data_IF_611579763839
#
_entry.id   IF_611579763839
#
_cell.length_a   1.000
_cell.length_b   1.000
_cell.length_c   1.000
_cell.angle_alpha   90.00
_cell.angle_beta   90.00
_cell.angle_gamma   90.00
#
_symmetry.space_group_name_H-M   'P 1'
#
loop_
_entity.id
_entity.type
_entity.pdbx_description
1 polymer ?
#
# COMPACT_ATOMS: atom_id res chain seq x y z
N UNK A 1 -0.33 -56.83 5.15
CA UNK A 1 0.35 -56.20 3.73
C UNK A 1 -1.06 -56.00 3.30
N UNK A 2 -1.00 -54.60 2.77
CA UNK A 2 -2.23 -53.67 1.82
C UNK A 2 -1.36 -54.70 0.25
N UNK A 3 -2.69 -55.29 -0.48
CA UNK A 3 -2.55 -55.95 -1.58
C UNK A 3 -1.67 -54.92 -2.53
N UNK A 4 -0.63 -55.20 -3.35
CA UNK A 4 -0.19 -54.93 -4.72
C UNK A 4 -1.42 -53.55 -5.14
N UNK A 5 -2.40 -54.14 -5.73
CA UNK A 5 -3.42 -53.36 -6.22
C UNK A 5 -4.12 -51.87 -4.92
N UNK A 6 -4.23 -52.24 -3.78
CA UNK A 6 -4.35 -51.41 -3.17
C UNK A 6 -3.43 -50.46 -3.17
N UNK A 7 -1.80 -51.13 -2.75
CA UNK A 7 -0.71 -49.46 -3.05
C UNK A 7 -1.07 -48.93 -4.38
N UNK A 8 -1.43 -49.33 -5.14
CA UNK A 8 -1.50 -48.55 -6.65
C UNK A 8 -2.19 -47.59 -6.75
N UNK A 9 -3.06 -47.72 -6.37
CA UNK A 9 -5.15 -47.17 -6.18
C UNK A 9 -4.08 -45.83 -5.34
N UNK A 10 -3.66 -46.51 -4.03
CA UNK A 10 -3.52 -45.14 -3.46
C UNK A 10 -2.19 -44.26 -3.79
N UNK A 11 -1.43 -44.65 -4.81
CA UNK A 11 -0.34 -43.99 -4.87
C UNK A 11 -1.01 -43.42 -5.96
N UNK A 12 -1.65 -43.42 -7.36
CA UNK A 12 -2.56 -42.82 -8.44
C UNK A 12 -3.53 -41.71 -7.68
N UNK A 13 -3.92 -41.72 -6.08
CA UNK A 13 -4.84 -40.85 -5.92
C UNK A 13 -4.17 -39.93 -5.38
N UNK A 14 -3.23 -40.09 -4.87
CA UNK A 14 -2.23 -39.22 -4.26
C UNK A 14 -1.02 -38.22 -5.21
N UNK A 15 -0.72 -38.84 -5.99
CA UNK A 15 -0.41 -38.54 -7.51
C UNK A 15 -1.70 -37.31 -8.05
N UNK A 16 -2.87 -37.88 -8.12
CA UNK A 16 -3.70 -36.93 -8.78
C UNK A 16 -3.91 -35.66 -7.94
N UNK A 17 -3.74 -36.07 -6.55
CA UNK A 17 -3.72 -34.59 -5.39
C UNK A 17 -3.11 -33.94 -5.72
N UNK A 18 -1.49 -34.57 -5.81
CA UNK A 18 -0.42 -33.53 -5.77
C UNK A 18 -0.75 -32.86 -7.35
N UNK A 19 -0.73 -33.13 -8.15
CA UNK A 19 -1.00 -32.61 -10.09
C UNK A 19 -2.05 -31.12 -9.36
N UNK A 20 -3.27 -31.61 -8.94
CA UNK A 20 -4.14 -30.39 -8.61
C UNK A 20 -3.67 -29.42 -7.35
N UNK A 21 -3.02 -29.47 -6.50
CA UNK A 21 -2.04 -29.23 -5.47
C UNK A 21 -1.16 -27.86 -6.47
N UNK A 22 -0.44 -28.68 -7.03
CA UNK A 22 1.26 -27.68 -8.34
C UNK A 22 -0.09 -26.99 -9.24
N UNK A 23 -0.98 -27.04 -9.74
CA UNK A 23 -1.55 -26.50 -10.34
C UNK A 23 -2.64 -25.24 -9.53
N UNK A 24 -3.05 -25.52 -8.29
CA UNK A 24 -3.58 -24.24 -7.63
C UNK A 24 -2.80 -23.51 -6.99
N UNK A 25 -0.94 -24.20 -6.70
CA UNK A 25 -0.28 -23.21 -6.48
C UNK A 25 0.71 -22.23 -7.64
N UNK A 26 0.77 -22.51 -8.93
CA UNK A 26 0.59 -22.29 -10.30
C UNK A 26 -0.38 -20.92 -10.09
N UNK A 27 -1.43 -21.43 -9.86
CA UNK A 27 -2.48 -20.12 -10.87
C UNK A 27 -2.21 -19.17 -9.40
N UNK A 28 -2.04 -19.86 -8.22
CA UNK A 28 -1.95 -18.33 -7.46
C UNK A 28 -0.45 -17.84 -7.91
N UNK A 29 0.21 -18.41 -8.12
CA UNK A 29 1.57 -17.29 -8.40
C UNK A 29 0.91 -16.98 -9.52
N UNK A 30 0.52 -16.96 -10.60
CA UNK A 30 -0.18 -16.32 -11.46
C UNK A 30 -0.87 -15.12 -11.11
N UNK A 31 -1.75 -14.94 -10.70
CA UNK A 31 -2.59 -14.23 -9.83
C UNK A 31 -1.54 -13.33 -9.40
N UNK A 32 -0.85 -13.41 -7.95
CA UNK A 32 0.03 -12.51 -7.83
C UNK A 32 1.13 -11.67 -8.15
N UNK A 33 1.56 -12.43 -9.59
CA UNK A 33 2.69 -12.01 -10.76
C UNK A 33 1.47 -10.62 -11.25
N UNK A 34 0.49 -11.19 -11.77
CA UNK A 34 -0.41 -9.99 -13.07
C UNK A 34 -0.12 -9.25 -11.92
N UNK A 35 -0.92 -9.12 -10.35
CA UNK A 35 -1.24 -7.36 -9.59
C UNK A 35 0.21 -7.34 -8.90
N UNK A 36 1.53 -7.99 -9.14
CA UNK A 36 2.80 -7.34 -8.87
C UNK A 36 3.49 -5.97 -10.14
N UNK A 37 2.66 -6.91 -11.33
CA UNK A 37 2.69 -6.11 -12.57
C UNK A 37 2.24 -4.12 -12.41
N UNK A 38 1.21 -4.67 -11.94
CA UNK A 38 0.39 -2.75 -11.31
C UNK A 38 1.08 -2.34 -10.56
N UNK A 39 1.45 -3.28 -9.12
CA UNK A 39 2.23 -2.32 -8.34
C UNK A 39 3.18 -2.07 -9.05
N UNK A 40 4.11 -2.33 -10.03
CA UNK A 40 5.16 -1.67 -10.07
C UNK A 40 5.09 -1.06 -11.41
N UNK A 41 3.89 -0.89 -12.18
CA UNK A 41 3.19 0.68 -12.59
C UNK A 41 3.70 1.77 -12.05
N UNK A 42 2.97 1.33 -11.02
CA UNK A 42 2.08 2.60 -9.69
C UNK A 42 3.19 3.05 -9.22
N UNK A 43 4.44 2.18 -8.57
CA UNK A 43 5.67 2.62 -8.53
C UNK A 43 6.54 3.13 -9.34
N UNK A 44 6.59 3.05 -10.44
CA UNK A 44 6.92 3.45 -11.56
C UNK A 44 6.77 5.59 -11.54
N UNK A 45 4.84 5.29 -11.71
CA UNK A 45 4.65 6.81 -11.40
C UNK A 45 4.73 7.67 -10.20
N UNK A 46 4.91 6.56 -9.29
CA UNK A 46 5.46 7.52 -8.01
C UNK A 46 6.56 7.77 -7.83
N UNK A 47 7.52 7.67 -8.88
CA UNK A 47 9.14 7.73 -8.89
C UNK A 47 8.56 9.22 -9.85
N UNK A 48 8.12 9.13 -10.90
CA UNK A 48 8.31 10.23 -11.98
C UNK A 48 7.84 11.30 -11.08
N UNK A 49 6.88 11.22 -10.26
CA UNK A 49 5.78 12.29 -9.71
C UNK A 49 7.26 12.99 -8.85
N UNK A 50 8.05 12.42 -7.68
CA UNK A 50 8.87 12.24 -6.94
C UNK A 50 10.20 13.02 -7.63
N UNK A 51 10.56 12.66 -8.73
CA UNK A 51 11.57 13.35 -9.78
C UNK A 51 11.30 14.89 -9.91
N UNK A 52 9.62 14.97 -10.42
CA UNK A 52 9.36 15.92 -10.74
C UNK A 52 8.85 17.38 -9.28
N UNK A 53 8.02 16.78 -8.31
CA UNK A 53 8.41 17.62 -6.80
C UNK A 53 9.72 17.53 -6.31
N UNK A 54 10.95 17.05 -6.64
CA UNK A 54 12.62 17.67 -6.39
C UNK A 54 12.99 18.34 -7.15
N UNK A 55 11.91 18.90 -8.88
CA UNK A 55 12.91 19.73 -9.38
C UNK A 55 12.07 21.48 -8.53
N UNK A 56 13.26 22.56 -8.94
CA UNK A 56 13.25 23.70 -8.02
C UNK A 56 12.14 24.49 -9.12
N UNK A 57 12.05 24.00 -10.25
CA UNK A 57 10.82 25.10 -11.12
C UNK A 57 9.33 25.30 -10.69
N UNK A 58 9.14 24.03 -9.80
CA UNK A 58 7.74 23.47 -9.12
C UNK A 58 7.48 24.59 -8.35
N UNK A 59 6.39 25.39 -8.06
CA UNK A 59 5.55 25.98 -6.79
C UNK A 59 5.69 25.32 -5.99
N UNK A 60 4.88 25.87 -4.15
CA UNK A 60 4.68 24.99 -3.44
C UNK A 60 3.26 24.67 -4.00
N UNK A 61 2.31 25.20 -4.49
CA UNK A 61 0.98 24.76 -5.12
C UNK A 61 1.12 23.41 -5.97
N UNK A 62 1.78 23.26 -6.92
CA UNK A 62 2.30 22.24 -7.78
C UNK A 62 2.38 20.89 -7.25
N UNK A 63 3.65 21.35 -5.74
CA UNK A 63 4.22 20.18 -5.41
C UNK A 63 3.09 19.20 -4.29
N UNK A 64 2.00 20.84 -3.70
CA UNK A 64 0.63 19.88 -3.82
C UNK A 64 -0.18 19.17 -4.16
N UNK A 65 -0.45 19.33 -5.83
CA UNK A 65 -0.95 18.75 -6.64
C UNK A 65 -0.43 17.57 -6.89
N UNK A 66 0.80 16.95 -7.09
CA UNK A 66 1.29 16.16 -7.06
C UNK A 66 1.83 15.36 -6.12
N UNK A 67 1.61 15.72 -4.61
CA UNK A 67 1.22 14.98 -3.84
C UNK A 67 -0.10 14.59 -3.40
N UNK A 68 -1.33 15.23 -3.85
CA UNK A 68 -2.18 13.94 -3.99
C UNK A 68 -2.23 13.10 -5.03
N UNK A 69 -1.72 13.42 -6.06
CA UNK A 69 -1.44 12.29 -6.93
C UNK A 69 -0.71 11.25 -6.59
N UNK A 70 0.34 11.44 -5.49
CA UNK A 70 0.82 10.34 -4.66
C UNK A 70 0.36 9.44 -3.75
N UNK A 71 -1.12 10.64 -2.82
CA UNK A 71 -1.52 9.87 -2.28
C UNK A 71 -2.70 8.96 -2.80
N UNK A 72 -3.65 9.39 -4.42
CA UNK A 72 -4.25 8.26 -4.82
C UNK A 72 -3.27 6.84 -5.21
N UNK A 73 -2.15 7.17 -5.42
CA UNK A 73 -1.34 6.38 -5.85
C UNK A 73 -1.09 5.18 -4.65
N UNK A 74 -0.60 5.50 -3.27
CA UNK A 74 -0.69 4.84 -2.16
C UNK A 74 -2.03 4.09 -1.88
N UNK A 75 -3.71 4.34 -1.92
CA UNK A 75 -4.72 4.15 -1.98
C UNK A 75 -4.92 3.13 -3.02
N UNK A 76 -4.12 2.92 -3.78
CA UNK A 76 -4.40 1.85 -5.53
C UNK A 76 -3.57 0.89 -4.76
N UNK A 77 -1.76 1.16 -3.95
CA UNK A 77 -1.68 0.09 -3.95
C UNK A 77 -1.60 -0.54 -2.57
N UNK A 78 -2.75 0.36 -2.11
CA UNK A 78 -3.40 -0.62 -0.72
C UNK A 78 -4.88 -1.07 -0.98
N UNK A 79 -5.21 -0.62 -2.02
CA UNK A 79 -6.41 -1.33 -2.76
C UNK A 79 -5.89 -2.75 -3.66
N UNK A 80 -5.00 -2.94 -4.35
CA UNK A 80 -4.30 -4.02 -4.83
C UNK A 80 -4.09 -5.01 -4.02
N UNK A 81 -2.82 -4.47 -2.90
CA UNK A 81 -2.29 -5.77 -1.89
C UNK A 81 -3.69 -6.04 -0.69
N UNK A 82 -5.04 -5.51 -0.45
CA UNK A 82 -5.66 -5.55 -0.30
C UNK A 82 -6.81 -6.59 -0.99
N UNK A 83 -7.60 -6.40 -2.21
CA UNK A 83 -8.15 -6.90 -2.85
C UNK A 83 -7.66 -8.26 -3.66
N UNK A 84 -6.30 -8.20 -4.37
CA UNK A 84 -5.46 -9.49 -4.44
C UNK A 84 -5.76 -10.78 -4.11
N UNK A 85 -7.15 -11.79 -4.38
CA UNK A 85 -7.03 -12.59 -3.53
C UNK A 85 -7.48 -14.19 -4.62
N UNK A 86 -6.58 -15.33 -4.15
CA UNK A 86 -7.56 -16.81 -4.95
C UNK A 86 -8.54 -17.09 -4.02
N UNK A 87 -9.44 -17.88 -4.76
CA UNK A 87 -10.20 -18.67 -3.47
C UNK A 87 -10.35 -18.19 -1.75
N UNK A 88 -10.18 -16.60 -2.00
CA UNK A 88 -10.89 -16.41 -0.65
C UNK A 88 -9.28 -15.70 0.41
N UNK A 89 -7.95 -16.39 -0.38
CA UNK A 89 -6.68 -16.51 0.29
C UNK A 89 -6.74 -15.08 -0.18
N UNK A 90 -6.14 -14.00 0.43
CA UNK A 90 -5.25 -12.82 0.38
C UNK A 90 -3.69 -13.11 0.02
N UNK A 91 -3.60 -12.70 -1.07
CA UNK A 91 -2.29 -13.14 -1.62
C UNK A 91 -0.86 -11.95 -1.07
N UNK A 92 -0.96 -10.88 -1.41
CA UNK A 92 -0.71 -9.79 -1.23
C UNK A 92 0.13 -8.76 -0.15
N UNK A 93 -1.26 -9.13 0.96
CA UNK A 93 -1.33 -8.34 2.15
C UNK A 93 -0.60 -8.75 3.16
N UNK A 94 0.47 -9.40 2.80
CA UNK A 94 1.63 -10.50 3.60
C UNK A 94 0.93 -11.44 5.03
N UNK A 95 -0.34 -11.67 4.80
CA UNK A 95 -1.00 -12.98 5.54
C UNK A 95 -0.67 -14.61 4.87
N UNK A 96 -0.20 -14.01 3.20
CA UNK A 96 0.13 -15.39 2.24
C UNK A 96 1.72 -15.54 3.19
N UNK A 97 1.96 -16.58 3.81
CA UNK A 97 3.16 -16.79 4.04
C UNK A 97 3.44 -18.44 4.68
N UNK A 98 4.35 -19.18 4.33
CA UNK A 98 5.00 -20.37 4.58
C UNK A 98 3.68 -21.32 4.23
N UNK A 99 2.88 -21.49 3.07
CA UNK A 99 2.04 -21.77 3.02
C UNK A 99 2.95 -22.84 2.17
N UNK A 100 2.36 -24.39 2.75
CA UNK A 100 3.40 -25.67 2.24
C UNK A 100 1.80 -26.20 0.73
N UNK A 101 2.59 -26.20 0.20
CA UNK A 101 1.63 -27.18 -1.35
C UNK A 101 2.50 -28.98 -1.12
N UNK A 102 1.42 -29.84 -1.08
CA UNK A 102 1.79 -30.88 -1.01
C UNK A 102 2.12 -31.54 -1.98
N UNK A 103 2.99 -31.61 -3.33
CA UNK A 103 3.12 -31.90 -4.69
C UNK A 103 3.79 -33.91 -4.90
N UNK A 104 3.66 -34.35 -3.84
CA UNK A 104 3.82 -35.73 -4.09
C UNK A 104 2.94 -36.81 -3.60
N UNK A 105 3.41 -38.20 -3.32
CA UNK A 105 1.82 -39.13 -3.03
C UNK A 105 2.02 -39.23 -1.25
N UNK A 106 3.28 -39.21 -0.87
CA UNK A 106 3.11 -39.03 0.55
C UNK A 106 3.63 -37.88 1.41
N UNK A 107 3.50 -38.03 2.68
CA UNK A 107 4.14 -36.81 3.58
C UNK A 107 5.68 -36.58 3.64
N UNK A 108 6.32 -36.66 2.61
CA UNK A 108 7.94 -36.81 2.66
C UNK A 108 8.64 -35.17 2.89
N UNK A 109 9.28 -34.50 3.52
CA UNK A 109 9.57 -33.15 3.41
C UNK A 109 10.03 -33.22 1.98
N UNK A 110 10.28 -34.23 0.98
CA UNK A 110 10.90 -33.99 -0.51
C UNK A 110 9.60 -33.69 -1.31
N UNK A 111 8.88 -33.80 -0.66
CA UNK A 111 6.92 -33.47 -1.70
C UNK A 111 6.27 -32.61 -1.53
N UNK A 112 7.08 -31.77 -0.47
CA UNK A 112 6.22 -30.56 0.16
C UNK A 112 7.11 -29.52 -0.32
N UNK A 113 6.75 -28.56 -0.57
CA UNK A 113 7.42 -27.07 -1.38
C UNK A 113 5.94 -25.69 -0.65
N UNK A 114 6.87 -24.86 -0.15
CA UNK A 114 6.26 -23.86 0.66
C UNK A 114 6.57 -22.38 -0.37
N UNK A 115 5.89 -21.94 -0.15
CA UNK A 115 5.53 -20.81 -1.11
C UNK A 115 5.31 -19.66 -0.44
N UNK A 116 5.77 -18.71 -0.39
CA UNK A 116 5.83 -17.76 0.44
C UNK A 116 5.54 -16.08 -0.66
N UNK A 117 4.62 -15.24 -0.67
CA UNK A 117 4.27 -14.10 -1.70
C UNK A 117 4.46 -12.83 -0.02
N UNK A 118 5.43 -12.37 -0.50
CA UNK A 118 5.85 -10.82 0.27
C UNK A 118 4.48 -10.12 0.02
N UNK A 119 4.17 -9.20 1.36
CA UNK A 119 3.46 -7.55 1.58
C UNK A 119 3.84 -7.14 0.21
N UNK A 120 2.86 -6.41 -0.21
CA UNK A 120 3.30 -5.08 -0.54
C UNK A 120 2.56 -4.06 -0.92
N UNK A 121 2.06 -4.00 0.50
CA UNK A 121 1.35 -2.80 1.16
C UNK A 121 1.82 -1.76 1.19
N UNK A 122 1.55 -0.41 0.95
CA UNK A 122 2.47 0.94 0.86
C UNK A 122 3.53 1.17 2.20
N UNK A 123 2.87 0.68 3.11
CA UNK A 123 3.81 0.12 4.21
C UNK A 123 4.82 -0.72 4.35
N UNK A 124 4.38 -1.64 4.06
CA UNK A 124 6.05 -2.77 3.77
C UNK A 124 6.62 -2.26 2.46
N UNK A 125 6.17 -1.43 1.67
CA UNK A 125 7.14 -1.08 0.86
C UNK A 125 7.86 -0.09 1.11
N UNK A 126 7.33 0.96 2.26
CA UNK A 126 8.07 1.90 2.94
C UNK A 126 7.41 3.18 2.51
N UNK A 127 6.96 2.87 1.07
CA UNK A 127 6.12 4.59 0.54
C UNK A 127 5.35 5.07 1.37
N UNK A 128 4.51 4.61 2.60
CA UNK A 128 4.30 5.08 2.97
C UNK A 128 3.93 6.69 3.59
N UNK A 129 5.73 6.99 3.73
CA UNK A 129 5.66 8.14 4.29
C UNK A 129 6.74 9.23 2.99
N UNK A 130 6.16 8.71 1.72
CA UNK A 130 6.47 9.43 0.36
C UNK A 130 5.03 11.05 0.41
N UNK A 131 5.70 11.89 0.53
CA UNK A 131 4.81 13.01 0.64
C UNK A 131 4.59 13.32 2.27
N UNK A 132 4.37 12.73 3.61
CA UNK A 132 4.33 12.88 4.65
C UNK A 132 5.43 13.60 5.38
N UNK A 133 6.94 13.99 4.14
CA UNK A 133 7.52 15.15 4.64
C UNK A 133 7.56 16.30 4.26
N UNK A 134 6.25 16.63 3.23
CA UNK A 134 5.68 17.76 2.76
C UNK A 134 4.64 18.22 3.80
N UNK A 135 4.01 17.33 4.83
CA UNK A 135 3.34 17.42 5.33
C UNK A 135 3.41 17.56 6.89
N UNK A 136 3.93 19.36 7.21
CA UNK A 136 4.04 19.50 8.41
C UNK A 136 2.45 19.58 9.26
N UNK A 137 2.01 18.79 10.33
CA UNK A 137 1.22 18.80 10.84
C UNK A 137 1.53 19.63 12.49
N UNK A 138 0.62 20.82 12.46
CA UNK A 138 0.77 21.31 13.90
C UNK A 138 -1.10 21.70 14.46
N UNK A 139 -1.08 21.59 15.55
CA UNK A 139 -2.22 21.17 16.28
C UNK A 139 -2.56 23.02 16.53
N UNK A 140 -3.13 23.40 15.83
CA UNK A 140 -4.26 25.00 16.26
C UNK A 140 -4.23 25.26 17.73
N UNK A 141 -3.70 26.57 18.48
CA UNK A 141 -4.32 26.57 19.68
C UNK A 141 -5.33 28.02 19.75
N UNK A 142 -5.34 28.68 18.64
CA UNK A 142 -6.85 29.50 18.69
C UNK A 142 -6.68 30.29 17.19
N UNK A 143 -7.84 31.01 16.47
CA UNK A 143 -7.35 31.80 15.85
C UNK A 143 -8.44 32.67 15.81
N UNK A 144 -7.60 33.84 15.83
CA UNK A 144 -7.96 35.33 15.35
C UNK A 144 -7.98 35.80 14.21
N UNK A 145 -9.78 36.60 14.06
CA UNK A 145 -9.76 36.98 13.23
C UNK A 145 -9.31 38.61 12.53
N UNK A 146 -8.71 38.98 12.00
CA UNK A 146 -8.17 40.64 11.95
C UNK A 146 -8.90 40.95 10.13
N UNK A 147 -8.97 42.04 10.50
CA UNK A 147 -10.09 43.02 9.19
C UNK A 147 -9.96 42.46 7.80
N UNK A 148 -8.96 41.67 7.29
CA UNK A 148 -8.48 41.16 6.11
C UNK A 148 -7.66 39.51 6.16
N UNK A 149 -7.15 39.37 7.20
CA UNK A 149 -6.90 37.95 7.22
C UNK A 149 -6.34 37.15 8.49
N UNK A 150 -7.15 35.65 8.60
CA UNK A 150 -6.49 35.25 9.82
C UNK A 150 -5.52 34.60 10.46
N UNK A 151 -5.16 35.04 11.42
CA UNK A 151 -4.01 34.77 12.04
C UNK A 151 -3.81 33.40 13.00
N UNK A 152 -3.74 32.42 12.63
CA UNK A 152 -3.54 31.12 12.89
C UNK A 152 -2.53 31.03 14.41
N UNK A 153 -2.68 30.68 15.65
CA UNK A 153 -2.10 30.50 16.15
C UNK A 153 -1.40 29.14 16.60
N UNK A 154 -0.52 28.48 16.13
CA UNK A 154 -0.37 26.99 16.97
C UNK A 154 0.21 26.94 18.41
N UNK A 155 -0.07 25.93 18.60
CA UNK A 155 0.28 25.39 19.80
C UNK A 155 1.69 25.28 20.25
N UNK A 156 2.36 25.02 19.37
CA UNK A 156 3.86 24.84 19.58
C UNK A 156 4.60 25.24 18.10
N UNK A 157 5.97 25.15 18.30
CA UNK A 157 7.06 25.69 16.88
C UNK A 157 6.26 24.84 15.81
N UNK A 158 6.23 25.68 15.15
CA UNK A 158 5.44 24.90 13.76
C UNK A 158 6.51 24.30 12.61
N UNK A 159 7.55 25.54 12.38
CA UNK A 159 9.08 25.25 11.81
C UNK A 159 8.32 25.64 10.27
N UNK A 160 6.77 26.51 10.30
CA UNK A 160 6.75 27.07 8.69
C UNK A 160 7.14 28.22 8.64
N UNK A 161 7.75 28.19 6.91
CA UNK A 161 8.07 29.50 6.71
C UNK A 161 7.40 30.51 5.63
N UNK A 162 7.10 31.44 5.63
CA UNK A 162 6.75 32.20 4.93
C UNK A 162 6.14 31.31 3.77
N UNK A 163 5.65 31.23 2.42
CA UNK A 163 5.57 30.75 1.26
C UNK A 163 5.20 29.22 1.77
N UNK A 164 5.27 28.27 2.87
CA UNK A 164 4.54 27.07 2.41
C UNK A 164 2.97 27.39 2.34
N UNK A 165 3.09 26.11 2.13
CA UNK A 165 1.37 25.61 1.72
C UNK A 165 1.17 24.90 2.82
N UNK A 166 -0.20 25.08 3.75
CA UNK A 166 -0.86 24.31 4.62
C UNK A 166 -2.35 23.65 4.28
N UNK A 167 -2.49 22.68 4.43
CA UNK A 167 -3.92 22.10 4.40
C UNK A 167 -4.74 21.75 5.55
N UNK A 168 -5.46 22.90 5.43
CA UNK A 168 -6.65 22.38 6.81
C UNK A 168 -7.41 21.08 6.78
N UNK A 169 -6.90 20.45 7.94
CA UNK A 169 -7.58 19.14 8.42
C UNK A 169 -8.36 19.59 9.50
N UNK A 170 -10.04 19.01 9.42
CA UNK A 170 -11.05 19.13 10.01
C UNK A 170 -10.46 18.05 11.37
N UNK A 171 -10.21 18.61 12.52
CA UNK A 171 -9.97 17.68 13.80
C UNK A 171 -11.55 18.02 14.40
N UNK A 172 -11.30 17.89 15.53
CA UNK A 172 -13.09 17.33 16.15
C UNK A 172 -14.16 18.59 15.81
N UNK A 173 -13.15 19.90 15.97
CA UNK A 173 -14.33 21.15 16.17
C UNK A 173 -14.03 21.99 14.63
N UNK A 174 -14.86 22.41 14.00
CA UNK A 174 -14.18 22.77 12.51
C UNK A 174 -13.89 24.39 13.18
N UNK A 175 -12.93 24.60 12.22
CA UNK A 175 -12.52 26.51 12.53
C UNK A 175 -13.30 26.94 11.87
N UNK A 176 -14.15 27.95 12.31
CA UNK A 176 -14.78 29.01 11.12
C UNK A 176 -14.15 29.79 10.30
N UNK A 177 -14.34 30.11 9.22
CA UNK A 177 -13.18 30.21 8.30
C UNK A 177 -12.96 29.23 7.73
N UNK A 178 -12.28 28.49 8.01
CA UNK A 178 -11.14 27.60 7.39
C UNK A 178 -12.14 26.42 6.71
N UNK A 179 -12.02 25.85 5.22
CA UNK A 179 -12.60 25.09 4.61
C UNK A 179 -11.72 23.71 4.90
N UNK A 180 -11.83 22.92 5.22
CA UNK A 180 -11.59 21.20 5.37
C UNK A 180 -11.23 20.57 3.76
N UNK A 181 -9.60 20.49 3.77
CA UNK A 181 -9.30 20.36 2.90
C UNK A 181 -8.78 21.20 1.75
N UNK A 182 -8.85 22.24 1.88
CA UNK A 182 -8.33 23.81 1.18
C UNK A 182 -7.14 23.77 1.73
N UNK A 183 -6.45 24.05 0.41
CA UNK A 183 -5.13 24.87 0.80
C UNK A 183 -4.84 26.28 1.32
N UNK A 184 -4.07 26.84 2.09
CA UNK A 184 -3.67 28.27 2.66
C UNK A 184 -2.18 28.30 2.35
N UNK A 185 -1.98 29.48 1.90
CA UNK A 185 -0.73 30.17 2.43
C UNK A 185 -0.04 30.44 3.25
N UNK A 186 1.29 30.51 4.02
CA UNK A 186 1.58 31.16 5.31
C UNK A 186 2.60 32.25 4.82
N UNK A 187 2.20 32.97 5.16
CA UNK A 187 2.65 34.53 5.19
C UNK A 187 3.80 34.92 6.13
#
# INVERSE_FOLDING_TARGET
GMSSAASDVYKRQGMQMAIRNAGDAISMSQVAEGAMVEVSDVLQRMRELGVQAANGSYSGADRVALNQEINQLKNELLRISETTSFNTTKLLNGTFQDTQFEIGFDETPQHSHTLTIKDVSPSSLGVWQIGSQLEKSVTLSSVAASANHAVITAAADHNFAAGDIVIYEKGTSPIPGLIPGQAYQVE
#
